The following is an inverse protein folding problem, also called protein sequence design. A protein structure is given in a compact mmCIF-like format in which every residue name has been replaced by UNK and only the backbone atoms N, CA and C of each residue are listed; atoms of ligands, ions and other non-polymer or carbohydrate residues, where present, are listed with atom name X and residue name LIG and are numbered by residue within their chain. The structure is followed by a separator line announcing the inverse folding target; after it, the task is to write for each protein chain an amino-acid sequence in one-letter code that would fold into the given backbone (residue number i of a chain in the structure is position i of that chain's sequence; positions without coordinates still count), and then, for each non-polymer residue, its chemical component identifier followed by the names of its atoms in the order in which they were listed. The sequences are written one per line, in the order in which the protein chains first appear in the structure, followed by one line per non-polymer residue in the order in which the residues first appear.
data_IF_755490867188
#
_entry.id   IF_755490867188
#
_cell.length_a   1.000
_cell.length_b   1.000
_cell.length_c   1.000
_cell.angle_alpha   90.00
_cell.angle_beta   90.00
_cell.angle_gamma   90.00
#
_symmetry.space_group_name_H-M   'P 1'
#
loop_
_entity.id
_entity.type
_entity.pdbx_description
1 polymer ?
#
# COMPACT_ATOMS: atom_id res chain seq x y z
N UNK A 1 -41.18 -12.44 34.62
CA UNK A 1 -41.37 -10.65 33.74
C UNK A 1 -40.22 -9.33 34.31
N UNK A 2 -39.95 -9.02 35.46
CA UNK A 2 -39.26 -8.00 35.29
C UNK A 2 -37.49 -8.92 34.95
N UNK A 3 -37.07 -9.91 35.54
CA UNK A 3 -35.46 -10.38 35.41
C UNK A 3 -35.42 -11.55 33.61
N UNK A 4 -36.73 -11.32 33.23
CA UNK A 4 -36.60 -11.48 31.96
C UNK A 4 -36.45 -10.85 30.75
N UNK A 5 -36.75 -9.34 31.17
CA UNK A 5 -36.07 -8.08 30.63
C UNK A 5 -35.19 -8.12 30.73
N UNK A 6 -34.65 -7.87 32.00
CA UNK A 6 -33.30 -7.34 32.25
C UNK A 6 -32.73 -8.53 31.31
N UNK A 7 -32.54 -9.50 31.49
CA UNK A 7 -31.75 -10.48 31.16
C UNK A 7 -31.72 -10.39 29.46
N UNK A 8 -32.67 -10.05 28.98
CA UNK A 8 -32.83 -9.72 27.32
C UNK A 8 -31.85 -8.70 26.58
N UNK A 9 -32.05 -7.83 27.38
CA UNK A 9 -31.72 -6.63 27.49
C UNK A 9 -29.85 -6.44 27.26
N UNK A 10 -29.72 -6.88 28.70
CA UNK A 10 -28.17 -7.61 28.82
C UNK A 10 -27.77 -8.19 27.37
N UNK A 11 -28.54 -9.33 27.02
CA UNK A 11 -27.90 -10.28 25.77
C UNK A 11 -27.84 -9.26 24.99
N UNK A 12 -28.57 -8.25 24.72
CA UNK A 12 -28.77 -7.71 23.25
C UNK A 12 -27.49 -6.51 23.62
N UNK A 13 -26.85 -5.89 24.47
CA UNK A 13 -26.21 -5.34 24.39
C UNK A 13 -24.51 -5.90 24.46
N UNK A 14 -24.31 -7.17 25.05
CA UNK A 14 -23.61 -7.41 25.24
C UNK A 14 -23.06 -8.41 23.06
N UNK A 15 -24.04 -8.65 22.58
CA UNK A 15 -23.98 -9.06 21.66
C UNK A 15 -23.49 -7.74 20.61
N UNK A 16 -24.62 -6.20 20.83
CA UNK A 16 -24.09 -4.81 19.84
C UNK A 16 -22.10 -4.88 20.33
N UNK A 17 -22.14 -5.11 21.63
CA UNK A 17 -20.33 -4.84 21.70
C UNK A 17 -19.56 -5.89 21.42
N UNK A 18 -19.64 -7.15 21.50
CA UNK A 18 -19.07 -8.26 20.73
C UNK A 18 -19.20 -7.91 19.51
N UNK A 19 -19.73 -7.53 18.73
CA UNK A 19 -19.99 -7.71 17.26
C UNK A 19 -19.01 -6.27 16.85
N UNK A 20 -18.95 -5.35 17.59
CA UNK A 20 -18.47 -3.75 17.30
C UNK A 20 -16.77 -3.80 17.80
N UNK A 21 -16.28 -4.80 18.42
CA UNK A 21 -15.25 -5.62 19.18
C UNK A 21 -14.34 -6.30 17.99
N UNK A 22 -15.32 -7.20 17.58
CA UNK A 22 -14.96 -8.10 16.12
C UNK A 22 -14.88 -7.51 15.22
N UNK A 23 -15.92 -6.64 14.56
CA UNK A 23 -15.23 -5.64 13.59
C UNK A 23 -14.20 -4.85 13.64
N UNK A 24 -14.04 -4.34 14.23
CA UNK A 24 -12.69 -3.56 14.98
C UNK A 24 -11.74 -4.45 14.78
N UNK A 25 -11.69 -5.57 15.21
CA UNK A 25 -10.50 -7.13 15.47
C UNK A 25 -10.31 -7.31 13.52
N UNK A 26 -11.39 -7.43 12.85
CA UNK A 26 -11.13 -7.58 11.52
C UNK A 26 -10.75 -6.62 10.78
N UNK A 27 -11.04 -5.64 10.40
CA UNK A 27 -10.63 -4.37 10.38
C UNK A 27 -9.10 -3.72 10.52
N UNK A 28 -8.75 -4.19 11.78
CA UNK A 28 -7.55 -3.78 12.16
C UNK A 28 -6.57 -5.31 11.33
N UNK A 29 -6.56 -6.66 11.33
CA UNK A 29 -6.38 -7.66 10.83
C UNK A 29 -6.25 -6.67 9.02
N UNK A 30 -6.86 -6.85 8.75
CA UNK A 30 -6.92 -6.26 7.15
C UNK A 30 -6.12 -5.11 6.75
N UNK A 31 -6.63 -4.33 7.38
CA UNK A 31 -5.71 -2.98 7.61
C UNK A 31 -4.14 -3.28 7.37
N UNK A 32 -3.51 -4.39 8.87
CA UNK A 32 -2.54 -4.86 8.86
C UNK A 32 -2.23 -5.85 7.30
N UNK A 33 -2.77 -6.49 6.83
CA UNK A 33 -2.45 -7.43 5.52
C UNK A 33 -2.20 -6.27 4.78
N UNK A 34 -2.82 -4.96 4.38
CA UNK A 34 -2.66 -4.47 3.50
C UNK A 34 -1.28 -2.89 3.49
N UNK A 35 -0.81 -2.72 4.70
CA UNK A 35 0.06 -2.47 4.94
C UNK A 35 1.43 -3.34 4.94
N UNK A 36 1.34 -4.99 4.64
CA UNK A 36 2.64 -5.36 4.78
C UNK A 36 2.38 -5.98 2.88
N UNK A 37 0.87 -6.35 2.37
CA UNK A 37 1.11 -6.47 0.90
C UNK A 37 1.97 -4.92 0.30
N UNK A 38 1.58 -3.70 0.35
CA UNK A 38 1.94 -2.34 0.01
C UNK A 38 3.71 -2.21 0.72
N UNK A 39 3.68 -2.66 1.69
CA UNK A 39 4.96 -1.91 2.24
C UNK A 39 6.43 -3.38 1.48
N UNK A 40 6.03 -4.66 1.07
CA UNK A 40 6.80 -5.44 0.16
C UNK A 40 7.14 -5.26 -1.28
N UNK A 41 5.27 -4.57 -1.60
CA UNK A 41 5.46 -4.26 -3.07
C UNK A 41 6.78 -2.62 -3.05
N UNK A 42 6.36 -1.84 -2.54
CA UNK A 42 7.17 -0.71 -2.20
C UNK A 42 8.85 -0.68 -2.40
N UNK A 43 9.07 -2.13 -1.49
CA UNK A 43 10.48 -2.61 -1.51
C UNK A 43 10.59 -2.90 -2.52
N UNK A 44 10.29 -3.83 -3.72
CA UNK A 44 10.46 -4.81 -4.70
C UNK A 44 10.03 -3.36 -5.88
N UNK A 45 9.91 -2.93 -5.86
CA UNK A 45 10.01 -1.26 -6.78
C UNK A 45 11.62 -0.77 -6.43
N UNK A 46 11.41 -0.21 -5.26
CA UNK A 46 12.94 0.44 -4.46
C UNK A 46 13.79 -0.29 -4.89
N UNK A 47 14.08 -1.76 -5.05
CA UNK A 47 14.99 -2.40 -5.09
C UNK A 47 15.53 -3.05 -7.18
N UNK A 48 14.05 -2.92 -7.92
CA UNK A 48 14.34 -2.54 -9.16
C UNK A 48 14.70 -1.22 -9.31
N UNK A 49 14.55 0.05 -9.23
CA UNK A 49 15.12 0.47 -9.86
C UNK A 49 15.79 1.14 -9.08
N UNK A 50 16.85 0.88 -7.78
CA UNK A 50 17.87 0.56 -7.34
C UNK A 50 19.05 0.58 -8.51
N UNK A 51 20.72 1.19 -8.29
CA UNK A 51 21.65 0.96 -8.76
C UNK A 51 22.16 -0.22 -8.99
N UNK A 52 21.70 -1.12 -7.69
CA UNK A 52 21.95 -2.46 -7.13
C UNK A 52 21.77 -3.71 -8.48
N UNK A 53 20.40 -3.30 -8.97
CA UNK A 53 19.44 -4.34 -9.79
C UNK A 53 20.69 -4.95 -11.44
N UNK A 54 20.67 -5.75 -11.61
CA UNK A 54 20.69 -6.06 -12.76
C UNK A 54 20.02 -5.73 -14.39
N UNK A 55 20.57 -4.34 -14.51
CA UNK A 55 19.42 -4.05 -14.89
C UNK A 55 19.79 -4.48 -16.39
N UNK A 56 18.47 -4.96 -16.79
CA UNK A 56 18.53 -4.86 -18.78
C UNK A 56 17.42 -3.94 -19.33
N UNK A 57 18.04 -3.22 -19.84
CA UNK A 57 17.18 -1.73 -20.72
C UNK A 57 15.92 -2.23 -21.21
N UNK A 58 15.39 -3.46 -21.24
CA UNK A 58 14.52 -3.66 -22.14
C UNK A 58 13.59 -4.75 -21.32
N UNK A 59 13.86 -4.53 -19.81
CA UNK A 59 12.93 -5.26 -18.71
C UNK A 59 11.69 -4.19 -18.71
N UNK A 60 10.64 -4.35 -18.40
CA UNK A 60 9.36 -4.01 -18.16
C UNK A 60 9.16 -4.29 -16.25
N UNK A 61 8.85 -3.18 -15.38
CA UNK A 61 8.60 -3.03 -14.11
C UNK A 61 7.27 -4.57 -14.69
N UNK A 62 7.03 -5.15 -14.01
CA UNK A 62 6.13 -6.15 -13.92
C UNK A 62 4.44 -5.34 -14.01
N UNK A 63 3.78 -5.83 -15.00
CA UNK A 63 2.11 -4.41 -14.71
C UNK A 63 1.59 -5.17 -13.72
N UNK A 64 1.65 -4.42 -12.48
CA UNK A 64 0.91 -4.67 -10.80
C UNK A 64 -0.29 -3.69 -11.02
N UNK A 65 -0.73 -2.61 -11.29
CA UNK A 65 -1.27 -1.52 -10.67
C UNK A 65 -2.07 -0.73 -11.36
N UNK A 66 -3.05 -1.18 -12.37
CA UNK A 66 -4.06 -0.59 -12.64
C UNK A 66 -5.41 -1.30 -12.36
N UNK A 67 -5.38 -2.47 -11.98
CA UNK A 67 -6.43 -3.29 -11.52
C UNK A 67 -7.28 -3.02 -10.24
N UNK A 68 -8.39 -2.67 -10.03
CA UNK A 68 -9.32 -2.41 -8.95
C UNK A 68 -8.95 -2.75 -7.86
N UNK A 69 -8.22 -4.38 -7.77
CA UNK A 69 -7.89 -4.51 -6.68
C UNK A 69 -6.78 -3.76 -5.60
N UNK A 70 -5.83 -3.13 -6.71
CA UNK A 70 -4.41 -2.01 -5.69
C UNK A 70 -5.02 -0.69 -5.59
N UNK A 71 -6.19 -0.25 -6.44
CA UNK A 71 -6.48 0.54 -5.33
C UNK A 71 -7.58 0.52 -4.39
N UNK A 72 -8.67 -0.23 -4.58
CA UNK A 72 -8.47 -1.32 -3.36
C UNK A 72 -7.76 -0.82 -2.14
N UNK A 73 -6.81 -1.58 -1.88
CA UNK A 73 -5.79 -2.40 -0.81
C UNK A 73 -5.51 -0.56 -0.48
N UNK A 74 -4.85 0.04 -1.41
CA UNK A 74 -4.86 1.47 -1.04
C UNK A 74 -5.60 2.47 -0.19
N UNK A 75 -7.12 2.39 -0.60
CA UNK A 75 -7.86 3.05 -0.20
C UNK A 75 -8.62 2.56 1.31
N UNK A 76 -8.02 1.39 1.71
CA UNK A 76 -8.55 0.57 2.92
C UNK A 76 -7.15 0.80 4.35
N UNK A 77 -6.40 1.56 4.19
CA UNK A 77 -5.33 2.13 4.64
C UNK A 77 -5.89 3.69 5.35
N UNK A 78 -6.87 3.43 6.23
CA UNK A 78 -7.09 4.71 7.07
C UNK A 78 -6.16 5.07 7.40
N UNK A 79 -4.76 4.51 7.99
CA UNK A 79 -3.37 5.59 8.81
C UNK A 79 -2.60 6.24 7.62
N UNK A 80 -2.82 6.38 6.35
CA UNK A 80 -2.09 6.88 5.67
C UNK A 80 -2.61 8.57 5.91
N UNK A 81 -2.14 9.95 5.11
CA UNK A 81 -2.29 10.91 4.83
C UNK A 81 -2.37 11.31 3.30
N UNK A 82 -3.45 12.24 2.62
CA UNK A 82 -3.70 12.45 1.84
C UNK A 82 -2.10 12.77 0.69
N UNK A 83 -1.12 13.52 1.19
CA UNK A 83 0.05 13.49 0.76
C UNK A 83 1.04 11.82 0.75
N UNK A 84 1.07 10.69 1.87
CA UNK A 84 1.42 9.65 1.92
C UNK A 84 0.26 8.43 0.45
N UNK A 85 -0.77 9.33 0.41
CA UNK A 85 -1.48 8.49 -0.82
C UNK A 85 -1.11 9.10 -2.18
N UNK A 86 -0.59 10.42 -2.43
CA UNK A 86 -0.60 11.11 -3.24
C UNK A 86 1.14 10.77 -3.82
N UNK A 87 1.65 9.93 -3.12
CA UNK A 87 2.78 10.07 -3.10
C UNK A 87 3.34 8.52 -3.52
N UNK A 88 2.31 7.74 -3.32
CA UNK A 88 1.96 6.26 -4.43
C UNK A 88 1.49 6.22 -5.44
N UNK A 89 0.23 6.93 -5.85
CA UNK A 89 0.15 7.18 -6.86
C UNK A 89 0.94 7.67 -7.91
N UNK A 90 2.00 8.96 -7.78
CA UNK A 90 2.89 9.82 -8.18
C UNK A 90 3.91 8.32 -8.41
N UNK A 91 4.02 7.69 -7.63
CA UNK A 91 5.23 6.78 -7.75
C UNK A 91 4.67 5.75 -8.92
N UNK A 92 3.40 5.27 -8.81
CA UNK A 92 1.99 4.36 -10.11
C UNK A 92 2.89 4.85 -11.85
N UNK A 93 2.01 6.15 -11.38
CA UNK A 93 2.07 6.62 -12.63
C UNK A 93 3.69 6.80 -13.54
N UNK A 94 4.49 7.07 -12.57
CA UNK A 94 6.11 7.08 -12.90
C UNK A 94 6.12 5.97 -13.52
N UNK A 95 6.00 4.70 -12.95
CA UNK A 95 6.21 3.39 -13.59
C UNK A 95 5.66 3.18 -14.95
N UNK A 96 3.77 3.36 -14.68
CA UNK A 96 3.11 3.01 -15.68
C UNK A 96 3.98 4.23 -17.02
N UNK A 97 4.50 5.70 -17.24
CA UNK A 97 4.82 5.86 -18.07
C UNK A 97 6.43 5.39 -18.29
N UNK A 98 6.86 4.89 -17.61
CA UNK A 98 8.34 4.54 -17.83
C UNK A 98 8.07 2.87 -18.68
N UNK A 99 6.87 1.79 -18.22
CA UNK A 99 6.64 0.67 -19.38
C UNK A 99 6.01 1.08 -20.70
N UNK A 100 5.52 2.04 -20.88
CA UNK A 100 4.70 2.98 -21.65
C UNK A 100 5.50 3.12 -22.78
N UNK A 101 6.81 3.90 -22.48
CA UNK A 101 7.78 4.34 -23.14
C UNK A 101 8.50 2.92 -23.80
N UNK A 102 8.82 2.39 -22.74
CA UNK A 102 9.28 1.02 -23.58
C UNK A 102 8.67 0.17 -24.17
N UNK A 103 6.89 0.34 -24.49
CA UNK A 103 6.10 0.26 -25.86
C UNK A 103 6.51 0.82 -26.87
N UNK A 104 7.13 2.44 -27.06
CA UNK A 104 6.72 3.28 -27.57
C UNK A 104 8.18 3.64 -28.64
N UNK A 105 9.17 3.39 -27.70
CA UNK A 105 10.65 3.46 -28.37
C UNK A 105 11.56 3.10 -27.55
N UNK A 106 12.87 2.57 -28.38
CA UNK A 106 14.22 1.97 -27.81
C UNK A 106 15.27 3.17 -27.60
N UNK A 107 14.70 4.32 -27.39
CA UNK A 107 15.48 5.53 -27.21
C UNK A 107 15.92 5.08 -25.32
N UNK A 108 17.44 4.68 -25.40
CA UNK A 108 18.09 4.79 -24.11
C UNK A 108 18.04 5.27 -23.33
N UNK A 109 18.80 6.94 -23.77
CA UNK A 109 18.44 8.18 -22.77
C UNK A 109 16.97 8.56 -22.40
N UNK A 110 16.31 8.36 -23.26
CA UNK A 110 15.01 8.70 -22.77
C UNK A 110 14.41 8.07 -21.42
N UNK A 111 14.29 6.55 -22.18
CA UNK A 111 14.34 5.73 -20.45
C UNK A 111 15.51 5.53 -19.69
N UNK A 112 16.24 6.33 -19.40
CA UNK A 112 16.91 6.47 -17.90
C UNK A 112 16.26 7.91 -17.89
N UNK A 113 16.22 8.65 -18.59
CA UNK A 113 15.59 9.72 -18.09
C UNK A 113 14.00 9.53 -17.01
N UNK A 114 13.26 8.63 -17.66
CA UNK A 114 12.30 7.98 -16.73
C UNK A 114 12.32 7.47 -15.35
N UNK A 115 13.43 6.63 -15.77
CA UNK A 115 13.99 6.01 -14.28
C UNK A 115 14.60 6.68 -13.30
N UNK A 116 15.55 7.73 -13.69
CA UNK A 116 15.89 8.94 -12.78
C UNK A 116 14.42 9.63 -12.15
N UNK A 117 13.34 9.76 -12.95
CA UNK A 117 12.26 10.36 -12.27
C UNK A 117 11.94 9.57 -11.10
N UNK A 118 11.48 7.90 -11.38
CA UNK A 118 11.33 6.95 -10.57
C UNK A 118 11.86 6.22 -9.12
N UNK A 119 13.65 7.33 -9.80
CA UNK A 119 14.50 7.00 -8.44
C UNK A 119 14.30 8.30 -7.47
N UNK A 120 14.31 9.24 -8.15
CA UNK A 120 13.67 10.59 -7.41
C UNK A 120 12.82 10.47 -6.37
N UNK A 121 11.50 9.80 -6.46
CA UNK A 121 10.63 9.57 -6.03
C UNK A 121 10.71 8.25 -4.65
N UNK A 122 11.54 7.42 -4.82
CA UNK A 122 11.94 6.44 -4.04
C UNK A 122 13.07 6.33 -2.95
N UNK A 123 13.54 7.63 -3.28
CA UNK A 123 14.86 8.25 -2.36
C UNK A 123 14.89 9.65 -2.05
N UNK A 124 13.33 10.30 -1.69
CA UNK A 124 12.97 11.10 -0.89
C UNK A 124 12.94 11.27 0.58
N UNK A 125 13.32 11.94 1.05
CA UNK A 125 13.21 11.87 2.95
C UNK A 125 11.19 11.44 3.40
N UNK A 126 10.00 11.79 2.47
CA UNK A 126 9.10 11.77 2.36
C UNK A 126 8.31 10.16 2.20
N UNK A 127 9.33 9.49 0.90
CA UNK A 127 8.54 7.95 0.91
C UNK A 127 9.59 7.34 1.60
N UNK A 128 10.74 7.25 2.35
CA UNK A 128 11.72 6.66 3.47
C UNK A 128 10.52 6.97 5.04
N UNK A 129 9.45 7.96 5.21
CA UNK A 129 9.16 7.92 5.98
C UNK A 129 7.44 7.51 5.81
N UNK A 130 6.86 6.95 4.65
CA UNK A 130 6.23 5.94 4.23
C UNK A 130 6.12 4.90 4.31
N UNK A 131 7.49 3.95 4.06
CA UNK A 131 8.02 2.87 4.03
C UNK A 131 8.26 2.74 5.37
N UNK A 132 8.20 3.44 6.53
CA UNK A 132 8.77 3.23 7.98
C UNK A 132 7.22 3.15 8.86
N UNK A 133 6.21 3.81 8.32
CA UNK A 133 4.61 3.86 8.64
C UNK A 133 3.86 2.65 8.27
N UNK A 134 4.19 2.36 6.73
CA UNK A 134 3.60 0.52 6.14
C UNK A 134 4.22 -0.03 7.24
N UNK A 135 5.37 -0.08 7.41
CA UNK A 135 6.60 -1.03 8.21
C UNK A 135 6.05 -1.35 9.79
N UNK A 136 5.70 -0.16 10.39
CA UNK A 136 5.31 -0.22 11.44
C UNK A 136 3.85 -1.12 11.21
N UNK A 137 3.02 -0.67 10.66
CA UNK A 137 1.39 -0.98 10.42
C UNK A 137 1.63 -2.45 10.11
N UNK A 138 2.28 -2.88 9.28
CA UNK A 138 2.76 -4.25 8.81
C UNK A 138 3.30 -5.17 9.98
N UNK A 139 3.76 -4.74 11.06
CA UNK A 139 4.17 -5.39 12.22
C UNK A 139 3.80 -5.61 13.40
N UNK A 140 2.60 -4.14 13.63
CA UNK A 140 1.70 -4.51 15.02
C UNK A 140 1.13 -5.95 15.06
N UNK A 141 1.81 -7.34 15.90
CA UNK A 141 1.27 -7.96 16.65
C UNK A 141 0.34 -7.15 18.27
N UNK A 142 -0.68 -8.13 18.54
CA UNK A 142 -1.90 -7.69 19.26
C UNK A 142 -0.91 -7.69 20.62
N UNK A 143 -0.75 -6.15 21.46
CA UNK A 143 -0.55 -6.46 22.91
C UNK A 143 -1.95 -7.29 23.51
#
# INVERSE_FOLDING_TARGET
MENEIASVVLGALISIVTTYVTNKIKEKKQEKHFACILYYELCSIKKYFSQQYDWDETKKYPEIRYNSEWQGIVAQLTFLNENQMEEIYDLYDAIFDYNSLLNQTNDKKKREEYREKIRKIVYVESFDELMKILQKNSKRERK
#
